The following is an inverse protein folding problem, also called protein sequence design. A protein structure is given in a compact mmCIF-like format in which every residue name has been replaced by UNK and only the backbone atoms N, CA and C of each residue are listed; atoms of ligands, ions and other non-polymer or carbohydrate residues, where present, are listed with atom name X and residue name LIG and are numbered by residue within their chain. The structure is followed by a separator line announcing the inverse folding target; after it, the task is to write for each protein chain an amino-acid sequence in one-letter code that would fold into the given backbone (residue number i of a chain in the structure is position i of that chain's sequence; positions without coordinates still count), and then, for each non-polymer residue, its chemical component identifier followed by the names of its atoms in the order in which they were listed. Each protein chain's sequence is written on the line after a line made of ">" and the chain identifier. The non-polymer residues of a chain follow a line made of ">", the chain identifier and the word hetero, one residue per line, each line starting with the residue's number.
data_IF_332125471561
#
_entry.id   IF_332125471561
#
_cell.length_a   1.000
_cell.length_b   1.000
_cell.length_c   1.000
_cell.angle_alpha   90.00
_cell.angle_beta   90.00
_cell.angle_gamma   90.00
#
_symmetry.space_group_name_H-M   'P 1'
#
loop_
_entity.id
_entity.type
_entity.pdbx_description
1 polymer ?
#
# COMPACT_ATOMS: atom_id res chain seq x y z
N UNK A 1 -31.52 -49.15 -23.59
CA UNK A 1 -32.89 -48.21 -22.83
C UNK A 1 -32.39 -47.02 -21.83
N UNK A 2 -32.09 -46.18 -22.26
CA UNK A 2 -31.59 -45.08 -21.07
C UNK A 2 -32.52 -44.31 -20.09
N UNK A 3 -33.16 -44.63 -19.49
CA UNK A 3 -33.46 -44.12 -18.41
C UNK A 3 -32.72 -42.51 -17.68
N UNK A 4 -32.82 -41.36 -18.50
CA UNK A 4 -33.07 -40.23 -18.11
C UNK A 4 -33.75 -39.96 -16.97
N UNK A 5 -33.64 -39.91 -15.58
CA UNK A 5 -34.48 -39.72 -14.72
C UNK A 5 -33.78 -38.37 -14.61
N UNK A 6 -34.40 -37.20 -15.44
CA UNK A 6 -34.21 -35.56 -14.76
C UNK A 6 -34.46 -34.72 -13.72
N UNK A 7 -33.59 -33.90 -12.78
CA UNK A 7 -34.12 -33.27 -11.90
C UNK A 7 -35.04 -33.24 -11.86
N UNK A 8 -35.96 -32.48 -10.86
CA UNK A 8 -37.41 -31.96 -10.39
C UNK A 8 -37.31 -30.66 -10.47
N UNK A 9 -37.87 -29.60 -10.93
CA UNK A 9 -37.72 -28.36 -10.52
C UNK A 9 -37.41 -28.18 -9.49
N UNK A 10 -38.46 -28.83 -8.53
CA UNK A 10 -38.28 -28.43 -7.22
C UNK A 10 -37.69 -28.43 -6.08
N UNK A 11 -36.75 -29.61 -6.60
CA UNK A 11 -35.15 -30.10 -5.97
C UNK A 11 -34.46 -29.02 -6.58
N UNK A 12 -34.32 -28.61 -7.59
CA UNK A 12 -33.30 -27.19 -8.04
C UNK A 12 -33.90 -25.55 -7.13
N UNK A 13 -35.10 -25.50 -6.94
CA UNK A 13 -35.22 -24.95 -6.13
C UNK A 13 -35.26 -24.74 -5.09
N UNK A 14 -35.38 -26.13 -3.95
CA UNK A 14 -35.11 -25.63 -3.16
C UNK A 14 -33.53 -25.30 -1.93
N UNK A 15 -32.99 -25.89 -3.51
CA UNK A 15 -31.58 -25.74 -3.32
C UNK A 15 -30.80 -24.33 -3.00
N UNK A 16 -31.28 -23.55 -4.33
CA UNK A 16 -31.14 -22.14 -4.54
C UNK A 16 -31.98 -21.45 -3.90
N UNK A 17 -33.00 -21.60 -2.67
CA UNK A 17 -33.03 -21.01 -1.48
C UNK A 17 -32.46 -21.05 -0.13
N UNK A 18 -32.15 -21.86 -0.20
CA UNK A 18 -31.11 -22.27 1.28
C UNK A 18 -29.45 -21.50 0.66
N UNK A 19 -29.05 -21.50 -0.79
CA UNK A 19 -27.96 -21.06 -1.20
C UNK A 19 -27.96 -19.77 -0.81
N UNK A 20 -29.38 -19.13 -0.93
CA UNK A 20 -29.90 -17.21 -1.04
C UNK A 20 -29.18 -16.76 0.74
N UNK A 21 -30.00 -17.87 1.26
CA UNK A 21 -30.13 -17.63 2.79
C UNK A 21 -28.87 -17.29 3.33
N UNK A 22 -27.89 -18.65 2.94
CA UNK A 22 -26.61 -18.95 3.25
C UNK A 22 -25.57 -17.23 3.18
N UNK A 23 -25.42 -17.14 1.35
CA UNK A 23 -25.07 -16.09 0.78
C UNK A 23 -25.95 -14.83 1.74
N UNK A 24 -26.68 -14.59 2.00
CA UNK A 24 -26.91 -12.89 2.75
C UNK A 24 -26.50 -12.83 4.01
N UNK A 25 -26.32 -13.92 4.70
CA UNK A 25 -25.48 -13.96 6.13
C UNK A 25 -24.16 -13.87 6.08
N UNK A 26 -23.24 -14.13 5.01
CA UNK A 26 -21.84 -14.69 4.71
C UNK A 26 -21.20 -13.44 3.86
N UNK A 27 -22.50 -12.75 3.19
CA UNK A 27 -21.63 -11.40 2.62
C UNK A 27 -21.00 -10.03 2.98
N UNK A 28 -21.29 -9.86 3.79
CA UNK A 28 -20.60 -8.75 5.20
C UNK A 28 -19.74 -9.00 5.66
N UNK A 29 -19.70 -10.11 5.70
CA UNK A 29 -18.16 -10.85 6.36
C UNK A 29 -17.32 -10.86 5.08
N UNK A 30 -17.15 -11.51 3.79
CA UNK A 30 -16.78 -12.02 2.92
C UNK A 30 -15.90 -9.84 2.39
N UNK A 31 -17.17 -8.90 2.44
CA UNK A 31 -17.02 -8.00 2.08
C UNK A 31 -15.93 -7.23 3.18
N UNK A 32 -15.85 -7.31 4.20
CA UNK A 32 -15.12 -7.08 5.18
C UNK A 32 -13.95 -7.41 5.24
N UNK A 33 -13.60 -8.80 5.03
CA UNK A 33 -12.50 -9.70 4.72
C UNK A 33 -11.76 -9.00 3.55
N UNK A 34 -12.12 -9.06 2.17
CA UNK A 34 -12.05 -8.24 1.34
C UNK A 34 -11.19 -7.08 1.29
N UNK A 35 -12.39 -5.84 1.93
CA UNK A 35 -11.43 -4.36 2.03
C UNK A 35 -10.10 -4.63 3.11
N UNK A 36 -10.27 -5.66 4.06
CA UNK A 36 -8.82 -5.92 5.07
C UNK A 36 -7.65 -5.99 3.99
N UNK A 37 -8.04 -7.44 3.28
CA UNK A 37 -7.04 -7.87 2.52
C UNK A 37 -6.62 -6.94 1.67
N UNK A 38 -7.66 -5.57 0.63
CA UNK A 38 -6.68 -4.48 0.30
C UNK A 38 -6.30 -3.76 0.70
N UNK A 39 -5.93 -3.41 2.12
CA UNK A 39 -5.47 -2.57 2.89
C UNK A 39 -4.49 -3.41 3.13
N UNK A 40 -4.24 -4.47 3.54
CA UNK A 40 -2.96 -5.25 3.68
C UNK A 40 -1.90 -5.13 2.51
N UNK A 41 -2.70 -5.50 1.47
CA UNK A 41 -1.69 -5.39 0.38
C UNK A 41 -0.93 -3.78 -0.13
N UNK A 42 -1.67 -2.67 0.86
CA UNK A 42 -1.19 -1.25 0.32
C UNK A 42 0.35 -0.86 1.43
N UNK A 43 -0.29 -1.54 2.71
CA UNK A 43 0.80 -1.68 3.72
C UNK A 43 2.02 -2.37 2.86
N UNK A 44 1.99 -3.89 2.52
CA UNK A 44 2.94 -4.41 1.98
C UNK A 44 3.50 -3.56 0.77
N UNK A 45 2.76 -2.70 -0.22
CA UNK A 45 3.33 -2.16 -0.95
C UNK A 45 4.02 -1.16 -0.45
N UNK A 46 3.63 -0.37 0.29
CA UNK A 46 4.38 0.78 1.24
C UNK A 46 5.58 -0.14 1.48
N UNK A 47 5.44 -1.30 2.26
CA UNK A 47 7.10 -1.66 2.87
C UNK A 47 8.30 -1.63 1.55
N UNK A 48 7.13 -2.15 0.18
CA UNK A 48 8.42 -2.83 -0.69
C UNK A 48 8.72 -1.17 -1.58
N UNK A 49 7.95 -0.51 -1.44
CA UNK A 49 8.46 1.34 -1.89
C UNK A 49 9.14 1.85 -1.12
N UNK A 50 9.53 1.65 0.18
CA UNK A 50 10.37 2.21 1.46
C UNK A 50 12.11 1.27 1.00
N UNK A 51 11.61 0.08 0.35
CA UNK A 51 12.99 -0.68 0.11
C UNK A 51 13.34 -0.34 -1.55
N UNK A 52 12.63 -0.07 -2.32
CA UNK A 52 13.06 1.03 -3.48
C UNK A 52 13.83 2.27 -3.40
N UNK A 53 13.37 3.02 -2.42
CA UNK A 53 13.51 4.19 -2.22
C UNK A 53 15.13 4.18 -1.22
N UNK A 54 15.15 2.88 -0.15
CA UNK A 54 16.56 2.77 -0.02
C UNK A 54 17.64 1.79 -0.83
N UNK A 55 17.42 1.73 -1.67
CA UNK A 55 18.12 0.99 -2.76
C UNK A 55 18.60 2.39 -3.51
N UNK A 56 17.60 3.22 -4.18
CA UNK A 56 17.74 4.55 -4.75
C UNK A 56 18.81 5.63 -3.98
N UNK A 57 18.26 5.64 -2.58
CA UNK A 57 19.33 6.01 -1.70
C UNK A 57 20.75 5.42 -1.47
N UNK A 58 20.74 4.30 -2.08
CA UNK A 58 22.41 3.71 -1.90
C UNK A 58 22.76 3.99 -2.81
N UNK A 59 22.25 3.62 -4.11
CA UNK A 59 23.68 3.93 -5.38
C UNK A 59 23.26 5.51 -5.32
N UNK A 60 22.54 6.79 -4.99
CA UNK A 60 23.04 8.21 -5.01
C UNK A 60 24.18 8.41 -3.99
N UNK A 61 24.19 7.79 -3.07
CA UNK A 61 25.44 7.59 -1.78
C UNK A 61 26.51 7.13 -2.50
N UNK A 62 26.51 6.22 -3.61
CA UNK A 62 27.13 5.84 -4.14
C UNK A 62 28.36 6.33 -5.08
N UNK A 63 27.06 7.37 -5.91
CA UNK A 63 27.50 7.88 -6.82
C UNK A 63 27.65 9.19 -6.84
N UNK A 64 27.90 9.95 -5.50
CA UNK A 64 28.18 11.34 -5.10
C UNK A 64 26.98 12.04 -5.40
N UNK A 65 25.71 11.54 -5.67
CA UNK A 65 24.46 12.07 -5.73
C UNK A 65 23.78 12.96 -4.60
N UNK A 66 24.21 12.50 -3.57
CA UNK A 66 23.63 13.07 -2.11
C UNK A 66 24.65 14.56 -1.92
N UNK A 67 23.96 15.34 -1.69
CA UNK A 67 24.50 16.93 -1.49
C UNK A 67 23.95 17.01 -0.19
N UNK A 68 25.76 17.60 0.11
CA UNK A 68 25.29 17.63 1.85
C UNK A 68 24.46 19.18 2.19
N UNK A 69 22.95 18.42 2.09
CA UNK A 69 21.97 19.42 2.88
C UNK A 69 22.39 18.54 4.09
N UNK A 70 22.24 19.84 5.18
CA UNK A 70 22.08 19.67 6.83
C UNK A 70 21.78 18.13 7.26
N UNK A 71 22.13 17.76 8.18
CA UNK A 71 22.03 16.15 8.09
C UNK A 71 20.19 16.26 8.85
N UNK A 72 19.72 17.37 8.91
CA UNK A 72 17.98 17.43 9.20
C UNK A 72 17.59 17.43 8.12
N UNK A 73 17.56 17.65 6.51
CA UNK A 73 16.87 17.61 5.73
C UNK A 73 16.98 15.86 4.89
N UNK A 74 16.25 15.03 5.06
CA UNK A 74 16.15 14.26 4.45
C UNK A 74 15.59 14.00 2.47
N UNK A 75 16.25 12.95 1.76
CA UNK A 75 16.01 12.99 0.70
C UNK A 75 14.44 12.24 0.51
N UNK A 76 13.92 12.64 -0.60
CA UNK A 76 12.40 12.01 -0.83
C UNK A 76 12.85 11.72 -2.40
N UNK A 77 12.20 10.30 -2.42
CA UNK A 77 12.18 9.90 -3.66
C UNK A 77 10.37 9.71 -3.88
N UNK A 78 10.32 10.25 -5.02
CA UNK A 78 8.78 10.09 -5.51
C UNK A 78 8.70 8.74 -6.36
N UNK A 79 8.00 7.66 -6.08
CA UNK A 79 7.53 6.75 -7.27
C UNK A 79 7.42 7.38 -8.65
N UNK A 80 7.54 8.53 -9.24
CA UNK A 80 8.13 8.88 -10.65
C UNK A 80 9.29 9.03 -10.64
N UNK A 81 10.16 9.58 -10.23
CA UNK A 81 11.50 9.78 -9.68
C UNK A 81 11.89 7.94 -9.70
N UNK A 82 11.32 7.16 -9.22
CA UNK A 82 12.09 5.80 -8.67
C UNK A 82 12.03 4.99 -10.00
N UNK A 83 10.32 5.35 -10.85
CA UNK A 83 9.88 4.50 -12.04
C UNK A 83 11.34 4.99 -12.97
N UNK A 84 11.23 6.54 -13.25
CA UNK A 84 12.37 6.92 -14.70
C UNK A 84 13.38 6.57 -14.47
N UNK A 85 14.06 6.01 -12.85
CA UNK A 85 15.12 5.69 -12.54
C UNK A 85 15.34 4.42 -12.70
N UNK A 86 14.42 3.68 -13.14
CA UNK A 86 14.33 1.88 -13.66
C UNK A 86 14.89 1.14 -12.35
N UNK A 87 13.97 1.80 -11.35
CA UNK A 87 14.25 0.82 -9.75
C UNK A 87 12.95 0.31 -9.57
N UNK A 88 11.95 0.39 -10.38
CA UNK A 88 10.65 0.11 -10.32
C UNK A 88 9.49 0.08 -11.26
N UNK A 89 9.02 -1.02 -11.61
CA UNK A 89 7.66 -0.61 -13.13
C UNK A 89 6.69 0.22 -12.78
N UNK A 90 6.03 0.75 -13.20
CA UNK A 90 4.57 1.30 -13.74
C UNK A 90 3.60 0.68 -13.45
N UNK A 91 2.93 0.37 -12.44
CA UNK A 91 1.75 -0.52 -12.28
C UNK A 91 0.98 -0.35 -13.85
N UNK A 92 0.06 -1.15 -14.15
CA UNK A 92 -0.52 -1.28 -15.85
C UNK A 92 -2.12 -0.67 -15.08
N UNK A 93 -2.29 0.80 -15.29
CA UNK A 93 -3.84 1.52 -14.93
C UNK A 93 -3.98 1.66 -13.92
N UNK A 94 -2.79 1.36 -13.04
CA UNK A 94 -3.28 1.70 -11.27
C UNK A 94 -3.52 3.70 -10.96
N UNK A 95 -3.60 4.44 -10.53
CA UNK A 95 -3.64 5.04 -9.84
C UNK A 95 -2.26 6.36 -8.80
N UNK A 96 -1.95 4.82 -8.57
CA UNK A 96 -1.08 4.43 -7.64
C UNK A 96 0.55 5.76 -7.80
N UNK A 97 0.49 6.84 -6.19
CA UNK A 97 1.23 7.77 -6.35
C UNK A 97 1.70 7.67 -4.76
N UNK A 98 2.97 8.39 -4.95
CA UNK A 98 3.40 8.44 -3.73
C UNK A 98 5.11 9.07 -3.55
N UNK A 99 5.57 9.61 -2.17
CA UNK A 99 6.92 9.37 -1.99
C UNK A 99 7.22 8.96 -0.81
N UNK A 100 8.45 8.69 -0.57
CA UNK A 100 9.30 8.50 0.62
C UNK A 100 10.21 9.18 1.21
N UNK A 101 10.03 10.11 2.54
CA UNK A 101 11.19 10.67 2.89
C UNK A 101 12.27 9.59 4.03
N UNK A 102 13.26 9.46 3.72
CA UNK A 102 14.37 9.17 3.83
C UNK A 102 15.49 9.80 4.73
N UNK A 103 15.67 9.58 5.89
CA UNK A 103 16.15 10.77 7.02
C UNK A 103 17.27 9.73 7.62
N UNK A 104 18.40 10.30 7.79
CA UNK A 104 19.67 9.31 8.46
C UNK A 104 19.80 10.28 9.62
N UNK A 105 20.10 9.88 10.76
CA UNK A 105 20.19 10.70 11.67
C UNK A 105 21.57 10.64 12.14
N UNK A 106 21.80 11.19 13.21
CA UNK A 106 23.75 11.53 13.57
C UNK A 106 24.13 10.32 14.25
N UNK A 107 23.10 9.54 14.54
CA UNK A 107 23.52 7.74 15.06
C UNK A 107 23.14 6.74 13.74
N UNK A 108 23.00 7.00 12.65
CA UNK A 108 23.28 6.19 11.47
C UNK A 108 21.65 5.58 11.37
N UNK A 109 20.68 5.85 12.23
CA UNK A 109 19.44 5.31 12.29
C UNK A 109 18.83 6.07 11.00
N UNK A 110 18.35 5.10 10.49
CA UNK A 110 17.41 5.84 8.93
C UNK A 110 16.18 5.36 9.39
N UNK A 111 15.33 6.71 8.76
CA UNK A 111 13.94 7.24 9.21
C UNK A 111 13.23 6.83 7.89
N UNK A 112 11.97 6.87 7.75
CA UNK A 112 11.40 6.16 6.64
C UNK A 112 10.04 6.64 6.33
N UNK A 113 9.33 7.81 5.85
CA UNK A 113 8.03 8.17 6.57
C UNK A 113 7.70 8.28 5.14
N UNK A 114 6.33 7.57 4.82
CA UNK A 114 5.92 7.12 3.28
C UNK A 114 4.67 8.02 3.39
N UNK A 115 4.40 8.46 2.00
CA UNK A 115 3.02 8.96 1.43
C UNK A 115 2.95 8.06 0.68
N UNK A 116 1.74 7.39 0.28
CA UNK A 116 1.26 6.18 -0.88
C UNK A 116 -0.18 5.93 -1.32
N UNK A 117 -0.91 6.44 -2.11
CA UNK A 117 -2.21 6.13 -2.57
C UNK A 117 -2.02 5.59 -3.69
N UNK A 118 -3.58 4.24 -3.94
CA UNK A 118 -3.38 3.66 -4.71
C UNK A 118 -5.31 4.20 -5.26
N UNK A 119 -5.39 5.61 -5.53
CA UNK A 119 -6.45 5.86 -5.40
C UNK A 119 -8.04 5.61 -4.83
N UNK A 120 -7.82 4.35 -3.98
CA UNK A 120 -8.85 4.06 -3.44
C UNK A 120 -8.75 4.04 -1.37
N UNK A 121 -7.31 3.87 -0.92
CA UNK A 121 -6.72 3.60 -0.03
C UNK A 121 -5.82 4.82 -0.06
N UNK A 122 -4.62 5.57 1.21
CA UNK A 122 -3.72 6.41 1.06
C UNK A 122 -3.69 5.97 2.37
N UNK A 123 -1.93 6.16 2.27
CA UNK A 123 -0.92 6.20 3.74
C UNK A 123 -0.54 7.60 3.61
N UNK A 124 -0.47 8.14 4.98
CA UNK A 124 0.08 9.75 4.77
C UNK A 124 1.04 9.85 6.18
N UNK A 125 2.36 10.27 5.61
CA UNK A 125 3.40 11.06 6.71
C UNK A 125 3.62 9.77 7.27
N UNK A 126 3.51 8.08 7.38
CA UNK A 126 4.09 7.25 8.40
C UNK A 126 5.08 6.90 8.49
N UNK A 127 5.87 6.91 9.45
CA UNK A 127 7.33 5.41 9.39
C UNK A 127 6.88 4.33 8.87
N UNK A 128 7.61 3.75 7.60
CA UNK A 128 6.92 2.29 7.33
C UNK A 128 7.29 1.33 9.04
N UNK A 129 7.90 1.16 9.82
CA UNK A 129 8.04 0.45 11.17
C UNK A 129 6.90 0.60 11.60
N UNK A 130 6.00 1.34 11.86
CA UNK A 130 4.73 1.64 12.09
C UNK A 130 3.58 1.04 11.37
N UNK A 131 3.33 1.62 10.20
CA UNK A 131 2.88 0.58 9.26
C UNK A 131 2.95 -0.71 8.92
N UNK A 132 4.02 -1.08 9.80
CA UNK A 132 4.41 -2.85 9.93
C UNK A 132 3.42 -3.40 11.37
N UNK A 133 3.51 -2.10 11.91
CA UNK A 133 3.71 -2.24 13.40
C UNK A 133 1.63 -2.65 13.53
N UNK A 134 1.25 -3.16 14.38
CA UNK A 134 -0.14 -4.18 14.50
C UNK A 134 -0.84 -2.63 15.76
N UNK A 135 -1.17 -1.42 15.00
CA UNK A 135 -1.90 -0.50 15.93
C UNK A 135 -2.65 -1.07 17.04
N UNK A 136 -2.86 -0.18 18.26
CA UNK A 136 -3.14 -0.85 19.64
C UNK A 136 -4.59 -0.99 19.36
N UNK A 137 -5.16 -1.28 18.47
CA UNK A 137 -6.77 -1.97 18.18
C UNK A 137 -7.21 -3.47 17.78
N UNK A 138 -5.68 -4.12 18.40
CA UNK A 138 -6.89 -5.68 18.21
C UNK A 138 -7.44 -6.00 17.04
N UNK A 139 -6.87 -5.57 15.57
CA UNK A 139 -7.89 -5.77 14.70
C UNK A 139 -7.40 -4.67 13.59
N UNK A 140 -6.95 -5.72 12.53
CA UNK A 140 -6.28 -5.08 10.90
C UNK A 140 -5.46 -3.88 10.86
N UNK A 141 -4.05 -3.49 10.77
CA UNK A 141 -2.81 -2.87 11.14
C UNK A 141 -3.12 -1.43 10.61
N UNK A 142 -3.71 -2.02 8.87
CA UNK A 142 -4.03 -1.17 8.06
C UNK A 142 -5.13 -0.26 8.21
N UNK A 143 -5.96 -0.35 9.38
CA UNK A 143 -6.80 0.69 9.67
C UNK A 143 -6.10 2.47 10.22
N UNK A 144 -5.39 2.18 10.66
CA UNK A 144 -4.65 3.14 11.91
C UNK A 144 -3.74 4.03 10.92
N UNK A 145 -4.03 3.85 9.97
CA UNK A 145 -2.85 4.19 9.13
C UNK A 145 -3.16 5.08 7.30
N UNK A 146 -4.85 4.64 7.29
CA UNK A 146 -5.18 5.32 5.89
C UNK A 146 -6.17 6.27 5.90
N UNK A 147 -5.69 7.52 5.38
CA UNK A 147 -6.74 8.54 5.68
C UNK A 147 -7.78 8.77 4.20
N UNK A 148 -8.95 9.64 3.95
CA UNK A 148 -9.71 9.97 2.72
C UNK A 148 -8.88 10.84 1.85
N UNK A 149 -7.88 10.51 0.92
CA UNK A 149 -7.79 11.50 -0.31
C UNK A 149 -6.96 12.65 0.13
N UNK A 150 -5.93 12.11 0.80
CA UNK A 150 -4.65 13.09 0.37
C UNK A 150 -4.09 13.33 -0.51
N UNK A 151 -3.62 14.28 -1.24
CA UNK A 151 -2.44 14.46 -2.21
C UNK A 151 -1.28 13.75 -2.05
N UNK A 152 -1.10 12.24 -2.45
CA UNK A 152 0.32 11.85 -1.67
C UNK A 152 1.91 12.30 -2.55
N UNK A 153 1.54 12.97 -3.69
CA UNK A 153 2.13 13.26 -4.96
C UNK A 153 2.92 14.66 -4.00
N UNK A 154 4.19 14.49 -4.06
CA UNK A 154 5.17 15.19 -3.80
C UNK A 154 5.31 15.63 -2.35
N UNK A 155 4.82 15.65 -1.04
CA UNK A 155 4.55 15.76 0.37
C UNK A 155 5.94 15.80 1.10
N UNK A 156 6.79 15.76 0.38
CA UNK A 156 8.01 15.29 0.73
C UNK A 156 8.87 16.79 1.24
N UNK A 157 8.48 17.99 0.14
CA UNK A 157 8.88 18.88 -0.50
C UNK A 157 8.68 20.15 0.40
N UNK A 158 8.59 19.92 1.71
CA UNK A 158 8.22 20.51 2.88
C UNK A 158 9.29 20.39 3.87
N UNK A 159 9.93 19.04 3.70
CA UNK A 159 10.79 18.47 4.79
C UNK A 159 12.42 17.65 4.35
N UNK A 160 12.11 17.87 3.20
CA UNK A 160 13.06 17.78 2.38
C UNK A 160 13.74 17.95 0.96
N UNK A 161 15.29 17.32 1.05
CA UNK A 161 15.35 17.95 -1.01
C UNK A 161 14.77 17.13 -2.18
N UNK A 162 13.82 17.41 -2.50
CA UNK A 162 13.23 16.68 -3.59
C UNK A 162 14.19 16.26 -4.49
N UNK A 163 14.20 14.75 -4.87
CA UNK A 163 14.71 14.01 -6.31
C UNK A 163 13.95 14.40 -7.36
N UNK A 164 14.36 15.02 -8.57
CA UNK A 164 13.70 15.22 -9.60
C UNK A 164 15.23 14.32 -10.50
#
# INVERSE_FOLDING_TARGET
>A
MNNKKGFTLVELLAVIVVLAIIILVAMPNVLSAMDKARRNALVTEASEFAKIAQAAYSDDAMNGGLTTGNSETGYCYSMDYLINKGYMDKKKGGNDHGSVLLQVSNTGETTYTIWLSNGTYSINGRNVKDITATGKDGGNPAKAYLEDGGNASDNCGSQGTLRS
#
